data_IF_862802265340
#
_entry.id   IF_862802265340
#
_cell.length_a   1.000
_cell.length_b   1.000
_cell.length_c   1.000
_cell.angle_alpha   90.00
_cell.angle_beta   90.00
_cell.angle_gamma   90.00
#
_symmetry.space_group_name_H-M   'P 1'
#
loop_
_entity.id
_entity.type
_entity.pdbx_description
1 polymer ?
#
# COMPACT_ATOMS: atom_id res chain seq x y z
N UNK A 1 -7.90 10.65 7.71
CA UNK A 1 -7.44 8.83 7.59
C UNK A 1 -6.07 8.32 7.77
N UNK A 2 -6.40 7.05 8.42
CA UNK A 2 -5.36 6.60 9.88
C UNK A 2 -4.29 5.55 8.71
N UNK A 3 -4.78 5.12 7.48
CA UNK A 3 -4.33 3.65 7.12
C UNK A 3 -3.69 3.62 6.05
N UNK A 4 -2.87 3.21 5.34
CA UNK A 4 -2.18 2.92 4.29
C UNK A 4 -2.15 1.63 3.87
N UNK A 5 -3.00 1.55 3.05
CA UNK A 5 -2.84 -0.55 2.37
C UNK A 5 -1.77 -0.65 1.40
N UNK A 6 -1.38 -1.81 1.85
CA UNK A 6 -0.17 -2.65 0.82
C UNK A 6 -0.88 -3.39 -0.39
N UNK A 7 -0.27 -3.43 -1.23
CA UNK A 7 -0.46 -3.67 -2.93
C UNK A 7 -1.32 -5.09 -2.45
N UNK A 8 -1.13 -6.08 -1.45
CA UNK A 8 -1.65 -7.41 -1.69
C UNK A 8 -2.40 -7.42 -0.57
N UNK A 9 -3.19 -6.54 0.28
CA UNK A 9 -3.46 -6.63 0.99
C UNK A 9 -5.31 -6.25 -0.12
N UNK A 10 -4.85 -5.25 -0.66
CA UNK A 10 -5.93 -4.50 -1.57
C UNK A 10 -6.22 -5.89 -2.36
N UNK A 11 -5.15 -6.78 -3.28
CA UNK A 11 -5.50 -7.89 -4.24
C UNK A 11 -6.23 -9.11 -3.38
N UNK A 12 -5.88 -9.34 -2.30
CA UNK A 12 -6.49 -10.52 -1.64
C UNK A 12 -8.29 -9.81 -1.12
N UNK A 13 -8.52 -8.57 -0.63
CA UNK A 13 -9.69 -8.44 -0.89
C UNK A 13 -10.50 -8.26 -2.07
N UNK A 14 -9.71 -8.24 -3.14
CA UNK A 14 -10.16 -8.10 -4.66
C UNK A 14 -10.58 -9.81 -4.93
N UNK A 15 -9.68 -10.89 -4.83
CA UNK A 15 -10.08 -12.25 -4.25
C UNK A 15 -10.92 -12.49 -3.23
N UNK A 16 -11.69 -11.75 -2.46
CA UNK A 16 -12.56 -11.83 -1.41
C UNK A 16 -12.00 -13.34 0.05
N UNK A 17 -10.42 -12.94 0.27
CA UNK A 17 -10.14 -13.36 0.74
C UNK A 17 -10.77 -13.19 2.24
N UNK A 18 -11.24 -14.21 3.11
CA UNK A 18 -11.78 -13.45 3.96
C UNK A 18 -11.11 -12.63 5.11
N UNK A 19 -9.88 -12.51 5.28
CA UNK A 19 -9.25 -12.23 6.39
C UNK A 19 -9.31 -10.76 6.21
N UNK A 20 -8.67 -10.14 4.52
CA UNK A 20 -8.38 -9.10 4.18
C UNK A 20 -9.81 -8.17 4.09
N UNK A 21 -11.12 -9.12 3.85
CA UNK A 21 -12.80 -8.63 3.65
C UNK A 21 -12.60 -7.78 5.24
N UNK A 22 -12.47 -9.20 6.11
CA UNK A 22 -12.65 -8.40 7.15
C UNK A 22 -11.86 -7.02 8.17
N UNK A 23 -10.37 -7.20 7.84
CA UNK A 23 -9.39 -5.88 8.10
C UNK A 23 -10.33 -4.96 7.20
N UNK A 24 -10.04 -4.92 5.99
CA UNK A 24 -10.52 -3.77 5.49
C UNK A 24 -11.89 -3.49 5.97
N UNK A 25 -12.65 -3.74 6.29
CA UNK A 25 -14.07 -3.61 6.74
C UNK A 25 -13.78 -3.09 8.13
N UNK A 26 -12.84 -3.24 8.97
CA UNK A 26 -12.60 -2.91 10.38
C UNK A 26 -11.82 -1.34 10.00
N UNK A 27 -10.71 -1.23 8.99
CA UNK A 27 -10.36 -0.02 9.23
C UNK A 27 -10.85 0.60 8.33
N UNK A 28 -11.70 0.42 7.48
CA UNK A 28 -12.57 1.54 6.71
C UNK A 28 -13.73 2.67 7.32
N UNK A 29 -14.00 2.21 9.09
CA UNK A 29 -14.49 3.12 9.60
C UNK A 29 -13.36 4.63 9.95
N UNK A 30 -12.27 4.34 10.03
CA UNK A 30 -11.30 5.38 10.24
C UNK A 30 -10.60 5.89 9.01
N UNK A 31 -11.11 5.36 7.97
CA UNK A 31 -10.51 5.62 6.76
C UNK A 31 -8.86 5.16 6.14
N UNK A 32 -9.16 4.58 5.16
CA UNK A 32 -7.61 4.59 4.71
C UNK A 32 -7.26 5.03 3.12
N UNK A 33 -6.09 4.84 2.86
CA UNK A 33 -5.79 5.78 1.39
C UNK A 33 -4.73 4.35 0.51
N UNK A 34 -4.43 4.77 -0.69
CA UNK A 34 -3.63 4.04 -0.93
C UNK A 34 -2.41 4.82 -1.67
N UNK A 35 -1.48 3.87 -2.21
CA UNK A 35 -0.16 5.14 -3.04
C UNK A 35 -0.41 5.01 -4.34
N UNK A 36 -0.12 5.87 -5.21
CA UNK A 36 0.17 5.76 -6.83
C UNK A 36 0.87 4.72 -7.05
N UNK A 37 1.89 4.25 -6.12
CA UNK A 37 2.25 2.79 -6.28
C UNK A 37 2.07 1.79 -6.43
N UNK A 38 0.97 1.62 -5.30
CA UNK A 38 0.11 0.23 -5.38
C UNK A 38 -1.13 0.41 -6.28
N UNK A 39 -1.75 1.40 -6.72
CA UNK A 39 -2.04 1.64 -8.14
C UNK A 39 -1.73 0.99 -9.46
N UNK A 40 -0.34 1.84 -9.49
CA UNK A 40 0.36 1.13 -10.75
C UNK A 40 0.97 -0.30 -10.49
N UNK A 41 1.19 -0.74 -9.50
CA UNK A 41 1.34 -2.00 -9.44
C UNK A 41 -0.05 -3.02 -9.78
N UNK A 42 -1.05 -2.58 -9.16
CA UNK A 42 -2.49 -3.02 -9.29
C UNK A 42 -2.92 -2.98 -11.16
N UNK A 43 -2.92 -2.20 -11.38
CA UNK A 43 -2.57 -2.06 -12.87
C UNK A 43 -2.17 -2.96 -13.96
N UNK A 44 -0.82 -3.44 -13.20
CA UNK A 44 0.39 -4.10 -14.27
C UNK A 44 -1.14 -5.55 -14.28
N UNK A 45 -1.32 -5.89 -13.02
CA UNK A 45 -1.99 -7.09 -12.97
C UNK A 45 -3.46 -7.09 -13.63
N UNK A 46 -3.99 -5.99 -13.88
CA UNK A 46 -5.13 -5.73 -14.47
C UNK A 46 -4.72 -5.83 -15.72
N UNK A 47 -4.24 -5.38 -16.43
CA UNK A 47 -3.59 -5.47 -17.97
C UNK A 47 -3.14 -6.42 -18.55
N UNK A 48 -2.46 -7.66 -17.56
CA UNK A 48 -2.13 -8.87 -17.87
C UNK A 48 -3.27 -9.72 -17.50
N UNK A 49 -4.62 -9.20 -17.08
CA UNK A 49 -5.70 -10.28 -16.92
C UNK A 49 -6.37 -10.69 -18.36
N UNK A 50 -7.35 -11.59 -18.39
CA UNK A 50 -8.27 -12.22 -19.19
C UNK A 50 -9.00 -11.11 -19.53
N UNK A 51 -9.72 -10.18 -18.39
CA UNK A 51 -10.51 -8.88 -18.80
C UNK A 51 -9.62 -7.76 -18.25
N UNK A 52 -8.89 -6.79 -18.81
CA UNK A 52 -8.19 -6.10 -18.56
C UNK A 52 -9.34 -4.81 -18.56
N UNK A 53 -10.03 -4.23 -19.48
CA UNK A 53 -11.06 -3.11 -19.47
C UNK A 53 -12.21 -3.17 -17.94
N UNK A 54 -12.32 -4.82 -17.68
CA UNK A 54 -13.96 -4.97 -16.62
C UNK A 54 -12.47 -4.60 -15.24
N UNK A 55 -11.74 -5.07 -15.09
CA UNK A 55 -10.86 -4.83 -13.88
C UNK A 55 -10.76 -4.01 -13.97
N UNK A 56 -9.95 -3.27 -14.45
CA UNK A 56 -10.17 -1.87 -14.40
C UNK A 56 -11.33 -0.61 -13.95
N UNK A 57 -12.36 -1.11 -14.64
CA UNK A 57 -12.84 -0.11 -14.31
C UNK A 57 -14.06 -0.55 -12.58
N UNK A 58 -13.89 -1.51 -12.38
CA UNK A 58 -14.20 -2.72 -10.95
C UNK A 58 -13.33 -1.49 -9.92
N UNK A 59 -11.97 -1.39 -10.28
CA UNK A 59 -11.20 -0.96 -9.25
C UNK A 59 -11.81 0.74 -9.12
N UNK A 60 -11.54 0.99 -10.13
CA UNK A 60 -11.88 2.56 -10.33
C UNK A 60 -13.15 2.69 -9.64
N UNK A 61 -14.16 2.09 -9.83
CA UNK A 61 -15.58 2.18 -8.92
C UNK A 61 -15.18 1.99 -7.67
N UNK A 62 -14.62 1.15 -7.06
CA UNK A 62 -14.33 0.79 -5.55
C UNK A 62 -13.84 2.01 -5.54
N UNK A 63 -12.48 2.60 -5.79
CA UNK A 63 -12.10 3.50 -5.51
C UNK A 63 -13.18 5.23 -5.40
N UNK A 64 -13.74 5.18 -6.09
CA UNK A 64 -14.75 6.46 -6.24
C UNK A 64 -15.54 6.25 -5.30
N UNK A 65 -16.53 5.08 -5.51
CA UNK A 65 -17.78 4.68 -4.63
C UNK A 65 -17.35 4.82 -2.99
N UNK A 66 -15.99 4.46 -2.55
CA UNK A 66 -15.71 4.73 -1.09
C UNK A 66 -14.65 5.59 -0.94
N UNK A 67 -14.59 7.04 -1.88
CA UNK A 67 -14.23 7.98 -1.84
C UNK A 67 -12.26 7.58 -0.98
N UNK A 68 -11.88 6.76 -1.66
CA UNK A 68 -10.74 6.29 -1.53
C UNK A 68 -9.97 7.32 -1.89
N UNK A 69 -8.87 7.92 -1.34
CA UNK A 69 -7.56 9.14 -1.90
C UNK A 69 -6.34 7.80 -2.33
N UNK A 70 -5.71 8.54 -3.48
CA UNK A 70 -4.77 8.17 -4.59
C UNK A 70 -3.49 8.71 -3.76
N UNK A 71 -2.42 8.91 -2.65
CA UNK A 71 -1.39 9.64 -2.78
C UNK A 71 -0.39 9.51 -3.77
N UNK A 72 0.21 10.70 -4.12
CA UNK A 72 0.75 10.92 -4.85
C UNK A 72 2.47 11.05 -4.14
N UNK A 73 3.46 10.34 -4.77
CA UNK A 73 4.97 10.48 -4.06
C UNK A 73 5.70 11.82 -4.59
N UNK A 74 5.45 12.80 -3.40
CA UNK A 74 5.99 14.07 -3.30
C UNK A 74 7.42 13.72 -3.30
N UNK A 75 7.75 15.14 -2.98
CA UNK A 75 9.14 15.58 -2.34
C UNK A 75 9.49 15.12 -0.82
N UNK A 76 8.41 15.44 0.17
CA UNK A 76 8.61 14.80 1.25
C UNK A 76 9.15 13.20 1.65
N UNK A 77 8.03 12.56 0.65
CA UNK A 77 8.21 11.29 0.30
C UNK A 77 9.73 10.44 -0.25
N UNK A 78 10.38 11.65 -0.95
CA UNK A 78 11.33 11.09 -1.90
C UNK A 78 12.52 11.07 -0.91
N UNK A 79 12.27 12.33 0.03
CA UNK A 79 13.61 12.20 1.33
C UNK A 79 13.40 11.21 2.32
N UNK A 80 12.52 10.89 2.56
CA UNK A 80 12.16 9.52 3.77
C UNK A 80 12.51 8.59 2.90
N UNK A 81 12.27 8.10 1.83
CA UNK A 81 12.74 7.15 0.86
C UNK A 81 14.14 6.92 0.60
N UNK A 82 14.87 8.33 0.60
CA UNK A 82 16.52 8.41 0.68
C UNK A 82 17.01 7.71 1.81
N UNK A 83 16.65 8.31 2.84
CA UNK A 83 16.87 7.81 4.22
C UNK A 83 17.08 6.83 4.38
N UNK A 84 15.54 5.81 4.53
CA UNK A 84 15.35 4.63 5.14
C UNK A 84 16.09 3.98 4.07
N UNK A 85 16.06 4.16 2.41
CA UNK A 85 16.40 2.44 1.77
C UNK A 85 17.95 2.82 1.70
N UNK A 86 18.78 4.56 2.19
CA UNK A 86 20.44 4.49 3.08
C UNK A 86 20.46 3.41 4.25
N UNK A 87 19.80 3.38 5.30
CA UNK A 87 19.89 3.09 6.52
C UNK A 87 20.05 1.46 6.24
N UNK A 88 19.11 0.94 5.22
CA UNK A 88 18.70 -0.65 5.12
C UNK A 88 19.87 -0.94 4.09
N UNK A 89 20.25 -0.46 3.28
CA UNK A 89 21.69 -0.99 2.58
C UNK A 89 22.77 -0.68 3.12
N UNK A 90 22.69 -0.09 4.23
CA UNK A 90 24.20 -0.18 4.96
C UNK A 90 24.21 -1.39 5.94
N UNK A 91 22.78 -1.41 6.38
CA UNK A 91 23.10 -3.09 7.46
C UNK A 91 22.54 -3.98 6.40
N UNK A 92 23.05 -3.87 5.15
CA UNK A 92 22.57 -5.20 4.68
C UNK A 92 20.97 -5.95 4.35
N UNK A 93 19.73 -5.08 4.92
CA UNK A 93 18.82 -5.24 5.01
C UNK A 93 17.66 -5.03 3.59
N UNK A 94 18.63 -4.39 2.49
CA UNK A 94 17.36 -4.05 1.41
C UNK A 94 16.24 -4.72 1.14
N UNK A 95 15.35 -3.50 1.05
CA UNK A 95 14.02 -4.18 0.25
C UNK A 95 13.84 -3.49 -1.19
N UNK A 96 12.58 -3.77 -1.56
CA UNK A 96 12.28 -3.26 -3.15
C UNK A 96 11.92 -1.97 -3.09
N UNK A 97 12.45 -1.30 -4.28
CA UNK A 97 12.14 0.08 -4.61
C UNK A 97 10.74 0.31 -3.85
N UNK A 98 10.05 -0.40 -4.81
CA UNK A 98 8.52 0.46 -4.47
C UNK A 98 8.13 0.11 -3.25
N UNK A 99 8.37 -1.19 -2.64
CA UNK A 99 8.23 -1.23 -0.85
C UNK A 99 8.70 -0.12 -0.11
N UNK A 100 9.72 0.34 -0.32
CA UNK A 100 10.36 1.25 0.32
C UNK A 100 9.02 2.71 0.01
N UNK A 101 9.07 2.80 -1.07
CA UNK A 101 8.44 4.41 -1.77
C UNK A 101 6.80 3.87 -0.95
N UNK A 102 5.84 2.87 -0.42
CA UNK A 102 5.29 2.68 0.16
C UNK A 102 5.29 2.91 1.56
N UNK A 103 6.10 2.68 2.33
CA UNK A 103 6.79 2.64 3.68
C UNK A 103 7.46 3.83 3.79
N UNK A 104 7.65 4.86 2.81
CA UNK A 104 8.13 6.40 3.38
C UNK A 104 6.96 6.92 3.22
N UNK A 105 6.13 6.78 2.05
CA UNK A 105 4.51 7.47 2.11
C UNK A 105 3.71 7.50 3.50
N UNK A 106 3.96 6.55 4.37
CA UNK A 106 3.30 5.94 5.28
C UNK A 106 4.01 6.89 6.36
N UNK A 107 5.65 7.11 6.77
CA UNK A 107 6.15 7.91 7.18
C UNK A 107 5.86 9.06 7.11
N UNK A 108 5.77 9.40 5.99
CA UNK A 108 5.66 11.06 5.74
C UNK A 108 4.50 11.64 6.14
N UNK A 109 3.10 10.93 5.74
CA UNK A 109 2.12 10.97 5.98
C UNK A 109 1.50 10.78 7.62
N UNK A 110 2.29 10.10 8.05
CA UNK A 110 1.86 10.07 9.56
C UNK A 110 0.68 8.50 9.50
N UNK A 111 0.82 8.08 8.79
CA UNK A 111 -0.69 6.61 8.29
C UNK A 111 0.31 5.20 8.81
N UNK A 112 -0.75 4.71 9.12
CA UNK A 112 -0.18 3.03 9.84
C UNK A 112 -0.31 2.40 8.65
N UNK A 113 0.98 1.88 8.14
CA UNK A 113 0.87 0.44 6.97
C UNK A 113 0.33 -0.43 7.27
N UNK A 114 -0.89 -1.24 6.24
CA UNK A 114 -1.20 -2.29 6.46
C UNK A 114 -0.56 -3.55 5.77
N UNK A 115 0.18 -4.33 6.10
CA UNK A 115 0.62 -5.07 5.45
C UNK A 115 0.94 -6.81 6.22
N UNK A 116 0.74 -7.49 5.63
CA UNK A 116 1.46 -8.77 5.67
C UNK A 116 3.01 -8.81 5.79
N UNK A 117 3.51 -8.64 4.62
CA UNK A 117 4.90 -8.46 4.93
C UNK A 117 5.74 -8.30 5.68
N UNK A 118 6.67 -9.40 6.07
CA UNK A 118 7.86 -9.06 7.06
C UNK A 118 8.79 -8.16 6.75
N UNK A 119 9.13 -7.95 5.85
CA UNK A 119 10.60 -6.94 5.24
C UNK A 119 10.33 -5.32 6.00
N UNK A 120 8.56 -5.32 5.86
CA UNK A 120 8.55 -3.89 5.93
C UNK A 120 9.03 -3.47 7.90
N UNK A 121 8.59 -4.46 8.87
CA UNK A 121 9.32 -4.52 10.35
C UNK A 121 10.77 -3.98 9.69
N UNK A 122 11.50 -4.40 8.93
CA UNK A 122 13.40 -3.65 9.19
C UNK A 122 13.27 -2.12 9.69
N UNK A 123 12.29 -1.02 9.08
CA UNK A 123 12.23 -0.27 9.10
C UNK A 123 11.73 0.49 10.39
N UNK A 124 12.36 1.07 11.40
CA UNK A 124 11.87 1.39 12.33
C UNK A 124 11.18 2.50 12.98
N UNK A 125 11.01 3.25 11.68
CA UNK A 125 9.82 4.72 12.08
C UNK A 125 8.59 4.33 11.49
N UNK A 126 8.72 3.16 10.79
CA UNK A 126 7.05 2.58 10.02
C UNK A 126 6.44 2.42 11.32
N UNK A 127 5.30 2.64 11.12
CA UNK A 127 4.30 1.94 11.77
C UNK A 127 3.06 0.73 11.11
N UNK A 128 2.93 -0.33 11.61
CA UNK A 128 2.78 -1.49 10.70
C UNK A 128 1.33 -2.17 11.39
N UNK A 129 0.50 -2.50 11.22
CA UNK A 129 -0.33 -3.39 11.48
C UNK A 129 -0.59 -4.89 10.10
N UNK A 130 -1.18 -6.18 10.60
CA UNK A 130 -0.93 -7.52 10.04
C UNK A 130 -2.56 -7.35 9.92
N UNK A 131 -2.48 -8.06 9.06
CA UNK A 131 -4.23 -8.67 8.46
C UNK A 131 -4.07 -9.80 8.66
N UNK A 132 -3.69 -10.48 9.34
CA UNK A 132 -3.59 -11.85 10.02
C UNK A 132 -4.46 -11.97 10.89
#
# INVERSE_FOLDING_TARGET
>A
MKYLLDTNILIDFFRNEPKAVKLIAKIAQEGFVISVITLAEYLVGAYKSTSPEKNIQNFENFLNSNDIPVIEIDQNIAYSYAQNMSTLEQKGQKISGFDMLIAASAISKKLILVSNDRAFTRIKELKTITGV
#
